data_IF_629802046754
#
_entry.id   IF_629802046754
#
_cell.length_a   1.000
_cell.length_b   1.000
_cell.length_c   1.000
_cell.angle_alpha   90.00
_cell.angle_beta   90.00
_cell.angle_gamma   90.00
#
_symmetry.space_group_name_H-M   'P 1'
#
loop_
_entity.id
_entity.type
_entity.pdbx_description
1 polymer ?
#
# COMPACT_ATOMS: atom_id res chain seq x y z
N UNK A 1 6.24 -6.51 -9.37
CA UNK A 1 6.31 -5.98 -8.11
C UNK A 1 5.08 -4.69 -7.59
N UNK A 2 4.53 -5.48 -6.89
CA UNK A 2 3.01 -4.38 -6.42
C UNK A 2 3.71 -2.61 -5.98
N UNK A 3 3.73 -1.87 -6.69
CA UNK A 3 4.43 -0.37 -5.99
C UNK A 3 3.29 0.25 -5.34
N UNK A 4 3.21 0.65 -3.98
CA UNK A 4 2.24 1.10 -3.33
C UNK A 4 2.60 2.37 -2.74
N UNK A 5 2.03 3.19 -1.76
CA UNK A 5 2.39 4.10 -1.19
C UNK A 5 2.02 4.17 0.64
N UNK A 6 2.96 4.10 1.39
CA UNK A 6 2.83 3.73 2.66
C UNK A 6 1.82 4.38 3.19
N UNK A 7 1.06 3.86 3.80
CA UNK A 7 -0.47 4.78 4.18
C UNK A 7 -0.29 4.84 5.61
N UNK A 8 0.29 4.24 6.68
CA UNK A 8 0.83 3.95 7.92
C UNK A 8 1.77 2.70 7.86
N UNK A 9 2.77 3.08 9.21
CA UNK A 9 3.47 2.38 9.33
C UNK A 9 3.96 2.24 10.95
N UNK A 10 3.91 1.28 11.70
CA UNK A 10 4.45 1.36 13.29
C UNK A 10 6.06 0.91 13.48
N UNK A 11 6.94 1.57 13.43
CA UNK A 11 8.16 1.10 13.88
C UNK A 11 8.75 -0.02 15.08
N UNK A 12 7.66 0.26 15.95
CA UNK A 12 7.77 -0.59 16.88
C UNK A 12 7.33 -1.90 16.88
N UNK A 13 6.29 -1.90 16.25
CA UNK A 13 5.87 -3.49 16.10
C UNK A 13 6.60 -3.97 14.87
N UNK A 14 7.06 -3.37 13.69
CA UNK A 14 7.36 -4.02 12.64
C UNK A 14 6.50 -3.97 11.48
N UNK A 15 5.08 -3.55 11.85
CA UNK A 15 4.29 -3.47 10.41
C UNK A 15 3.50 -2.58 10.25
N UNK A 16 2.53 -2.48 9.05
CA UNK A 16 2.20 -1.03 8.34
C UNK A 16 1.24 -1.99 7.31
N UNK A 17 0.17 -0.93 6.71
CA UNK A 17 -0.66 -1.13 5.80
C UNK A 17 0.08 -0.40 4.49
N UNK A 18 0.13 -0.70 3.91
CA UNK A 18 0.35 -0.14 1.99
C UNK A 18 -0.67 0.17 1.33
N UNK A 19 -1.10 0.96 1.00
CA UNK A 19 -2.01 1.22 -0.36
C UNK A 19 -1.43 1.13 -1.62
N UNK A 20 -1.69 -0.15 -2.23
CA UNK A 20 -1.52 -0.28 -3.42
C UNK A 20 -1.48 0.65 -4.53
N UNK A 21 -0.89 1.23 -5.33
CA UNK A 21 -0.95 2.20 -6.37
C UNK A 21 -1.73 1.90 -7.19
N UNK A 22 -1.72 0.02 -7.57
CA UNK A 22 -2.73 -0.67 -8.26
C UNK A 22 -4.31 -0.13 -7.94
N UNK A 23 -4.81 0.68 -7.60
CA UNK A 23 -6.24 1.14 -7.73
C UNK A 23 -7.03 1.77 -8.94
N UNK A 24 -6.34 1.68 -10.05
CA UNK A 24 -6.61 3.07 -10.66
C UNK A 24 -6.72 2.63 -12.59
N UNK A 25 -6.90 0.93 -12.38
CA UNK A 25 -7.67 0.54 -13.96
C UNK A 25 -9.18 -0.25 -13.54
N UNK A 26 -9.98 0.90 -13.99
CA UNK A 26 -11.19 0.29 -14.29
C UNK A 26 -11.08 -0.57 -15.14
N UNK A 27 -11.51 -1.91 -14.70
CA UNK A 27 -11.89 -3.01 -15.24
C UNK A 27 -13.40 -2.96 -15.92
N UNK A 28 -13.42 -2.32 -17.06
CA UNK A 28 -15.16 -2.33 -17.72
C UNK A 28 -15.20 -3.91 -18.04
#
# INVERSE_FOLDING_TARGET
>A
MATGTVKWFNTTKGFGFISPDEGDKDVF
#
